data_IF_378814193070
#
_entry.id   IF_378814193070
#
_cell.length_a   1.000
_cell.length_b   1.000
_cell.length_c   1.000
_cell.angle_alpha   90.00
_cell.angle_beta   90.00
_cell.angle_gamma   90.00
#
_symmetry.space_group_name_H-M   'P 1'
#
loop_
_entity.id
_entity.type
_entity.pdbx_description
1 polymer ?
#
# COMPACT_ATOMS: atom_id res chain seq x y z
N UNK A 1 -4.98 6.91 -16.33
CA UNK A 1 -4.99 7.83 -15.97
C UNK A 1 -3.68 7.76 -14.85
N UNK A 2 -2.77 8.55 -14.49
CA UNK A 2 -2.25 8.38 -13.48
C UNK A 2 -1.96 8.53 -11.86
N UNK A 3 -2.67 6.97 -11.20
CA UNK A 3 -3.03 6.80 -10.23
C UNK A 3 -1.68 6.61 -9.11
N UNK A 4 -2.19 6.75 -8.12
CA UNK A 4 -1.14 6.37 -7.13
C UNK A 4 -1.48 5.31 -5.98
N UNK A 5 -0.62 4.36 -5.44
CA UNK A 5 -1.02 3.45 -4.58
C UNK A 5 -0.15 3.75 -3.57
N UNK A 6 -0.49 3.61 -2.33
CA UNK A 6 0.15 3.38 -0.81
C UNK A 6 -0.13 1.83 -0.14
N UNK A 7 0.86 1.25 -0.08
CA UNK A 7 0.23 -0.12 0.50
C UNK A 7 1.02 0.04 1.81
N UNK A 8 0.34 -0.59 2.91
CA UNK A 8 0.20 -0.79 4.20
C UNK A 8 -0.10 -2.31 4.72
N UNK A 9 0.66 -2.37 5.64
CA UNK A 9 0.75 -3.63 6.37
C UNK A 9 -0.71 -3.61 7.19
N UNK A 10 -2.09 -4.40 7.45
CA UNK A 10 -2.92 -4.43 8.34
C UNK A 10 -2.84 -4.54 9.49
N UNK A 11 -1.77 -5.05 9.66
CA UNK A 11 -1.71 -5.84 10.87
C UNK A 11 -1.03 -4.41 12.03
N UNK A 12 -0.01 -3.48 11.01
CA UNK A 12 0.45 -2.61 12.13
C UNK A 12 -0.33 -1.43 12.09
N UNK A 13 -1.94 -1.19 11.98
CA UNK A 13 -2.42 -0.27 11.67
C UNK A 13 -2.40 1.05 10.77
N UNK A 14 -2.76 2.34 11.15
CA UNK A 14 -2.48 3.17 10.83
C UNK A 14 -1.64 4.13 11.62
N UNK A 15 -0.58 3.92 11.82
CA UNK A 15 0.36 4.40 12.58
C UNK A 15 0.74 6.02 11.63
N UNK A 16 1.98 6.29 12.42
CA UNK A 16 2.46 7.58 11.93
C UNK A 16 3.19 7.65 10.75
N UNK A 17 3.91 6.12 10.46
CA UNK A 17 4.67 5.39 9.22
C UNK A 17 3.52 5.77 7.97
N UNK A 18 2.83 5.35 8.28
CA UNK A 18 1.01 4.41 7.48
C UNK A 18 0.78 6.25 7.14
N UNK A 19 0.04 6.95 7.99
CA UNK A 19 0.04 8.70 7.81
C UNK A 19 0.85 9.32 6.62
N UNK A 20 2.33 9.21 7.13
CA UNK A 20 3.31 10.02 6.30
C UNK A 20 2.80 9.24 4.66
N UNK A 21 3.18 8.34 4.53
CA UNK A 21 3.24 7.40 3.57
C UNK A 21 2.10 7.58 2.72
N UNK A 22 0.61 7.87 3.25
CA UNK A 22 -0.67 8.45 2.84
C UNK A 22 -0.58 9.61 2.58
N UNK A 23 -0.55 10.44 2.88
CA UNK A 23 0.01 12.17 2.81
C UNK A 23 0.75 12.46 1.65
N UNK A 24 1.80 11.81 1.85
CA UNK A 24 2.77 11.91 0.72
C UNK A 24 2.19 11.19 -0.72
N UNK A 25 1.54 10.07 -0.24
CA UNK A 25 0.78 9.18 -1.67
C UNK A 25 -0.58 10.56 -2.09
N UNK A 26 -1.16 11.04 -0.87
CA UNK A 26 -2.11 12.06 -1.63
C UNK A 26 -2.07 13.35 -2.66
N UNK A 27 -0.61 13.84 -2.16
CA UNK A 27 0.07 14.94 -2.58
C UNK A 27 0.52 14.59 -4.02
N UNK A 28 0.96 13.66 -3.49
CA UNK A 28 1.53 12.91 -5.33
C UNK A 28 0.19 12.48 -6.31
N UNK A 29 -0.79 12.01 -6.13
CA UNK A 29 -2.03 12.08 -6.59
C UNK A 29 -2.94 13.12 -6.96
N UNK A 30 -2.50 14.17 -6.36
CA UNK A 30 -3.12 15.55 -6.86
C UNK A 30 -1.99 16.60 -7.27
N UNK A 31 -0.90 16.03 -7.71
CA UNK A 31 0.62 17.00 -8.50
C UNK A 31 -0.18 16.37 -9.83
N UNK A 32 -0.38 15.14 -9.89
CA UNK A 32 -0.29 14.15 -11.57
C UNK A 32 -2.11 14.13 -11.82
N UNK A 33 -2.68 14.73 -11.13
CA UNK A 33 -4.38 14.96 -11.50
C UNK A 33 -5.06 13.16 -11.19
N UNK A 34 -4.57 12.46 -11.13
CA UNK A 34 -4.87 11.10 -10.90
C UNK A 34 -5.47 10.79 -8.99
N UNK A 35 -5.47 9.48 -8.96
CA UNK A 35 -6.38 9.23 -7.56
C UNK A 35 -5.55 8.48 -6.67
N UNK A 36 -5.66 8.39 -5.59
CA UNK A 36 -5.24 7.59 -4.28
C UNK A 36 -5.83 6.45 -3.65
N UNK A 37 -4.89 5.14 -4.24
CA UNK A 37 -5.78 4.15 -3.58
C UNK A 37 -4.42 3.47 -2.31
N UNK A 38 -5.24 3.26 -1.19
CA UNK A 38 -4.58 2.58 -0.57
C UNK A 38 -4.69 1.06 -0.50
N UNK A 39 -3.77 0.18 -0.50
CA UNK A 39 -3.57 -1.50 -0.84
C UNK A 39 -2.96 -1.82 0.62
N UNK A 40 -4.40 -2.37 1.07
CA UNK A 40 -4.15 -3.02 3.02
C UNK A 40 -3.78 -4.51 2.63
N UNK A 41 -2.49 -4.88 2.84
CA UNK A 41 -2.00 -6.30 3.09
C UNK A 41 -2.31 -6.77 4.80
N UNK A 42 -2.93 -7.85 4.39
CA UNK A 42 -3.82 -8.99 5.81
C UNK A 42 -5.09 -7.73 6.17
N UNK A 43 -5.57 -8.57 7.46
CA UNK A 43 -6.18 -7.77 8.16
C UNK A 43 -5.85 -6.69 8.66
N UNK A 44 -6.82 -5.67 8.60
CA UNK A 44 -6.90 -4.60 9.18
C UNK A 44 -7.48 -4.10 10.02
N UNK A 45 -7.84 -3.39 11.38
CA UNK A 45 -8.74 -2.87 12.11
C UNK A 45 -9.73 -2.10 11.18
N UNK A 46 -11.23 -1.80 11.68
CA UNK A 46 -12.22 -0.83 10.89
C UNK A 46 -12.02 0.47 11.16
N UNK A 47 -10.69 0.73 12.20
CA UNK A 47 -10.42 2.34 12.32
C UNK A 47 -9.56 2.71 11.67
N UNK A 48 -8.38 1.27 11.32
CA UNK A 48 -7.33 1.79 10.36
C UNK A 48 -7.97 2.12 9.03
N UNK A 49 -9.28 1.27 8.37
CA UNK A 49 -9.53 1.23 7.24
C UNK A 49 -10.32 2.91 7.04
N UNK A 50 -11.72 2.92 7.43
CA UNK A 50 -11.76 4.44 8.19
C UNK A 50 -10.89 5.59 7.75
N UNK A 51 -9.58 5.33 8.60
CA UNK A 51 -8.91 6.76 8.74
C UNK A 51 -8.09 6.57 7.19
N UNK A 52 -7.79 5.33 6.70
CA UNK A 52 -7.40 5.23 5.22
C UNK A 52 -8.40 5.99 4.44
N UNK A 53 -9.86 5.49 4.44
CA UNK A 53 -10.42 5.82 3.30
C UNK A 53 -10.84 7.43 3.37
N UNK A 54 -10.60 8.04 4.75
CA UNK A 54 -10.42 9.42 5.33
C UNK A 54 -9.56 10.51 3.93
N UNK A 55 -8.37 9.45 3.31
CA UNK A 55 -7.39 10.04 2.33
C UNK A 55 -7.40 9.64 1.49
N UNK A 56 -7.49 8.40 0.81
CA UNK A 56 -7.56 7.51 -0.16
C UNK A 56 -8.87 7.31 -0.66
N UNK A 57 -9.00 7.49 -2.60
CA UNK A 57 -9.95 7.78 -2.91
C UNK A 57 -10.80 6.29 -2.94
N UNK A 58 -9.42 4.99 -2.73
CA UNK A 58 -10.36 3.93 -3.21
C UNK A 58 -9.21 3.45 -1.60
N UNK A 59 -10.02 2.45 -1.30
CA UNK A 59 -9.50 1.40 -0.60
C UNK A 59 -9.53 0.04 -0.84
N UNK A 60 -8.02 -0.83 -1.01
CA UNK A 60 -8.31 -2.25 -1.54
C UNK A 60 -7.79 -3.47 -0.45
N UNK A 61 -8.77 -4.33 -0.05
CA UNK A 61 -8.11 -4.69 1.15
C UNK A 61 -7.80 -6.20 0.92
N UNK A 62 -6.85 -7.11 1.13
CA UNK A 62 -6.11 -8.24 1.03
C UNK A 62 -6.44 -9.21 2.07
N UNK A 63 -7.86 -9.12 2.65
CA UNK A 63 -8.42 -10.04 3.99
C UNK A 63 -8.20 -10.87 4.19
N UNK A 64 -7.32 -12.03 4.34
CA UNK A 64 -6.38 -13.27 4.24
C UNK A 64 -5.89 -13.36 5.81
N UNK A 65 -6.80 -13.70 6.68
CA UNK A 65 -6.24 -14.19 7.73
C UNK A 65 -4.97 -14.81 8.05
N UNK A 66 -4.21 -15.63 7.16
CA UNK A 66 -2.88 -15.73 7.13
C UNK A 66 -1.79 -14.97 7.08
N UNK A 67 -2.35 -13.32 6.03
CA UNK A 67 -1.50 -12.52 6.50
C UNK A 67 -1.62 -11.58 7.77
N UNK A 68 -2.53 -12.45 9.05
CA UNK A 68 -2.10 -11.57 10.33
C UNK A 68 -0.79 -11.63 11.15
N UNK A 69 0.31 -12.71 10.68
CA UNK A 69 1.66 -12.61 11.10
C UNK A 69 2.38 -12.06 9.54
N UNK A 70 3.44 -10.78 10.30
CA UNK A 70 4.01 -10.83 8.89
C UNK A 70 4.85 -12.56 8.27
N UNK A 71 5.18 -12.53 6.99
CA UNK A 71 5.61 -13.50 6.34
C UNK A 71 6.36 -13.05 5.38
N UNK A 72 7.43 -12.10 4.96
CA UNK A 72 7.86 -11.36 3.56
C UNK A 72 7.28 -12.16 2.36
N UNK A 73 7.90 -13.25 1.84
CA UNK A 73 7.12 -13.98 0.93
C UNK A 73 5.85 -13.68 0.80
N UNK A 74 4.67 -13.84 1.41
CA UNK A 74 3.00 -13.92 1.62
C UNK A 74 3.05 -11.97 1.27
N UNK A 75 3.21 -11.34 1.62
CA UNK A 75 3.26 -9.76 1.98
C UNK A 75 3.51 -9.83 0.67
N UNK A 76 4.44 -10.24 -0.28
CA UNK A 76 4.93 -9.93 -1.59
C UNK A 76 3.80 -10.25 -2.37
N UNK A 77 3.79 -11.19 -2.33
CA UNK A 77 2.67 -12.22 -3.03
C UNK A 77 1.19 -11.34 -2.83
N UNK A 78 0.44 -10.82 -1.90
CA UNK A 78 -0.20 -10.33 -1.28
C UNK A 78 -0.05 -8.80 -2.30
N UNK A 79 0.57 -8.04 -1.99
CA UNK A 79 0.75 -6.79 -2.49
C UNK A 79 1.12 -6.79 -3.72
N UNK A 80 1.75 -7.84 -4.21
CA UNK A 80 1.26 -8.26 -6.25
C UNK A 80 -0.14 -8.10 -6.60
N UNK A 81 -0.28 -9.12 -5.84
CA UNK A 81 -2.15 -9.23 -5.92
C UNK A 81 -3.17 -7.96 -5.66
N UNK A 82 -2.28 -7.12 -5.00
CA UNK A 82 -3.98 -6.12 -4.43
C UNK A 82 -2.76 -5.04 -5.49
N UNK A 83 -1.63 -5.00 -6.02
CA UNK A 83 -1.56 -3.90 -7.01
C UNK A 83 -2.33 -3.93 -8.83
N UNK A 84 -2.48 -5.32 -8.97
CA UNK A 84 -3.14 -5.64 -9.76
C UNK A 84 -4.95 -5.53 -9.46
N UNK A 85 -5.26 -5.74 -8.90
CA UNK A 85 -6.67 -5.62 -8.36
C UNK A 85 -7.49 -4.42 -7.92
N UNK A 86 -6.56 -3.26 -7.62
CA UNK A 86 -6.45 -1.91 -7.49
C UNK A 86 -5.86 -1.34 -9.09
N UNK A 87 -5.87 -1.80 -9.83
CA UNK A 87 -5.86 -1.34 -11.30
C UNK A 87 -3.96 -1.82 -12.18
N UNK A 88 -3.60 -2.19 -11.39
CA UNK A 88 -2.38 -2.25 -12.00
C UNK A 88 -1.53 -1.09 -12.61
N UNK A 89 -1.87 -0.29 -13.71
CA UNK A 89 -0.98 1.17 -14.14
C UNK A 89 -0.66 2.31 -13.07
N UNK A 90 -0.01 2.16 -11.50
CA UNK A 90 0.51 2.58 -10.73
C UNK A 90 1.77 3.35 -11.61
N UNK A 91 1.56 4.93 -10.92
CA UNK A 91 2.63 5.74 -11.52
C UNK A 91 4.07 5.53 -10.40
N UNK A 92 3.14 5.26 -9.51
CA UNK A 92 4.27 5.30 -8.01
C UNK A 92 3.40 4.69 -6.69
N UNK A 93 3.95 3.97 -6.20
CA UNK A 93 3.81 2.80 -5.07
C UNK A 93 4.24 3.30 -4.06
N UNK A 94 4.06 3.81 -3.31
CA UNK A 94 4.50 4.15 -1.53
C UNK A 94 4.36 3.29 -1.03
N UNK A 95 5.68 3.22 -0.17
CA UNK A 95 5.15 2.16 1.32
C UNK A 95 6.02 3.06 2.72
N UNK A 96 5.54 2.70 3.71
CA UNK A 96 6.19 3.07 4.94
C UNK A 96 7.51 3.25 4.99
N UNK A 97 8.09 3.79 5.64
CA UNK A 97 9.67 3.97 6.18
C UNK A 97 10.05 2.42 7.07
N UNK A 98 9.01 1.61 7.58
CA UNK A 98 9.12 0.59 8.56
C UNK A 98 10.01 -0.27 8.23
N UNK A 99 10.38 -1.71 8.87
CA UNK A 99 11.27 -2.87 8.70
C UNK A 99 11.19 -3.29 7.94
N UNK A 100 9.82 -3.93 8.20
CA UNK A 100 8.93 -4.65 6.96
C UNK A 100 8.83 -3.93 5.46
N UNK A 101 8.25 -3.13 5.22
CA UNK A 101 8.39 -2.40 3.93
C UNK A 101 9.62 -1.75 3.72
N UNK A 102 10.75 -1.67 3.89
CA UNK A 102 12.24 -1.83 3.92
C UNK A 102 12.84 -2.77 3.18
N UNK A 103 12.37 -4.16 3.62
CA UNK A 103 12.65 -5.39 3.06
C UNK A 103 11.74 -5.79 2.19
N UNK A 104 10.49 -5.73 1.85
CA UNK A 104 9.87 -5.73 0.57
C UNK A 104 9.94 -4.78 -0.36
N UNK A 105 10.10 -3.46 -0.35
CA UNK A 105 10.28 -2.15 -1.32
C UNK A 105 10.90 -2.44 -2.55
N UNK A 106 12.22 -3.77 -2.60
CA UNK A 106 12.74 -3.57 -3.32
C UNK A 106 12.30 -4.69 -4.63
N UNK A 107 12.02 -5.61 -3.56
CA UNK A 107 11.73 -7.38 -3.94
C UNK A 107 9.97 -7.09 -4.71
N UNK A 108 9.17 -6.28 -4.07
CA UNK A 108 8.46 -5.49 -4.96
C UNK A 108 8.40 -4.95 -6.09
N UNK A 109 9.04 -3.94 -5.77
CA UNK A 109 10.08 -3.06 -7.31
C UNK A 109 9.92 -4.08 -8.53
N UNK A 110 10.96 -4.92 -8.00
CA UNK A 110 11.49 -5.80 -8.91
C UNK A 110 10.65 -6.78 -9.92
N UNK A 111 9.65 -7.40 -8.55
CA UNK A 111 8.60 -8.43 -9.58
C UNK A 111 7.64 -7.09 -10.19
N UNK A 112 7.40 -6.02 -9.96
CA UNK A 112 6.72 -4.91 -10.81
C UNK A 112 7.00 -4.56 -11.91
N UNK A 113 8.75 -4.66 -12.53
CA UNK A 113 9.29 -4.33 -13.58
C UNK A 113 9.50 -2.55 -13.06
N UNK A 114 9.51 -2.61 -11.62
CA UNK A 114 9.91 -0.83 -11.20
C UNK A 114 11.39 -1.16 -10.50
N UNK A 115 11.31 0.20 -10.27
CA UNK A 115 12.81 0.41 -9.00
C UNK A 115 12.75 1.02 -7.90
N UNK A 116 13.50 0.85 -6.68
CA UNK A 116 12.70 1.52 -4.76
C UNK A 116 13.82 2.48 -5.32
N UNK A 117 13.36 3.58 -4.41
CA UNK A 117 14.42 4.37 -4.05
C UNK A 117 14.06 4.94 -2.92
#
# INVERSE_FOLDING_TARGET
MANVAVCVLGSLGYDRAAQGAAGAGRALAESVGGELHALVIGPASDNAVAALAAVADRVVIGANEALGDYQPEQALQAAQQLHAAGGGDYVAVLLSNDTYSQEIAPRLAHRLGGSSM
#
